data_IF_166257979370
#
_entry.id   IF_166257979370
#
_cell.length_a   1.000
_cell.length_b   1.000
_cell.length_c   1.000
_cell.angle_alpha   90.00
_cell.angle_beta   90.00
_cell.angle_gamma   90.00
#
_symmetry.space_group_name_H-M   'P 1'
#
loop_
_entity.id
_entity.type
_entity.pdbx_description
1 polymer ?
#
# COMPACT_ATOMS: atom_id res chain seq x y z
N UNK A 1 -46.81 18.51 -14.33
CA UNK A 1 -46.03 16.94 -14.62
C UNK A 1 -44.35 16.98 -14.36
N UNK A 2 -43.58 16.10 -13.69
CA UNK A 2 -42.57 15.80 -13.56
C UNK A 2 -41.77 15.15 -14.43
N UNK A 3 -41.63 15.88 -15.48
CA UNK A 3 -40.64 15.14 -17.04
C UNK A 3 -39.23 15.68 -16.15
N UNK A 4 -38.63 14.55 -15.56
CA UNK A 4 -37.08 15.13 -15.78
C UNK A 4 -36.51 14.90 -16.20
N UNK A 5 -36.02 15.54 -17.56
CA UNK A 5 -35.61 16.12 -18.29
C UNK A 5 -34.62 15.14 -18.71
N UNK A 6 -34.70 13.72 -19.47
CA UNK A 6 -33.75 12.76 -19.64
C UNK A 6 -32.58 13.59 -19.81
N UNK A 7 -32.59 14.51 -21.03
CA UNK A 7 -31.22 15.19 -21.27
C UNK A 7 -30.03 15.12 -20.15
N UNK A 8 -30.92 16.05 -19.37
CA UNK A 8 -29.85 16.53 -18.04
C UNK A 8 -29.22 15.15 -17.21
N UNK A 9 -30.19 14.29 -17.26
CA UNK A 9 -29.70 13.00 -16.51
C UNK A 9 -28.60 12.05 -17.13
N UNK A 10 -28.62 12.10 -18.64
CA UNK A 10 -27.64 11.90 -19.29
C UNK A 10 -26.32 12.45 -18.99
N UNK A 11 -26.43 13.92 -19.06
CA UNK A 11 -25.41 14.71 -19.02
C UNK A 11 -24.45 14.76 -17.58
N UNK A 12 -25.91 14.64 -16.78
CA UNK A 12 -25.08 14.09 -15.34
C UNK A 12 -24.25 12.45 -15.23
N UNK A 13 -25.11 11.95 -15.59
CA UNK A 13 -24.12 10.27 -16.10
C UNK A 13 -23.06 10.39 -16.70
N UNK A 14 -22.90 11.60 -17.70
CA UNK A 14 -21.91 11.42 -18.67
C UNK A 14 -20.39 12.38 -17.72
N UNK A 15 -21.08 13.62 -16.78
CA UNK A 15 -20.23 14.35 -15.99
C UNK A 15 -19.53 13.54 -14.86
N UNK A 16 -20.55 12.39 -14.15
CA UNK A 16 -19.68 11.43 -13.37
C UNK A 16 -18.43 10.49 -13.55
N UNK A 17 -19.21 9.63 -14.99
CA UNK A 17 -18.57 8.80 -15.39
C UNK A 17 -16.86 9.38 -15.64
N UNK A 18 -16.90 10.34 -16.87
CA UNK A 18 -15.82 11.24 -16.76
C UNK A 18 -14.53 11.83 -15.61
N UNK A 19 -15.45 11.85 -14.63
CA UNK A 19 -14.57 12.32 -12.78
C UNK A 19 -14.36 10.79 -12.64
N UNK A 20 -15.16 10.15 -12.74
CA UNK A 20 -14.43 8.34 -12.09
C UNK A 20 -13.45 8.04 -12.92
N UNK A 21 -13.48 8.34 -14.38
CA UNK A 21 -12.31 7.98 -15.05
C UNK A 21 -11.02 8.88 -14.99
N UNK A 22 -11.40 10.22 -14.55
CA UNK A 22 -10.14 11.01 -14.02
C UNK A 22 -9.82 10.47 -12.93
N UNK A 23 -10.29 9.99 -11.83
CA UNK A 23 -9.88 9.35 -10.39
C UNK A 23 -9.32 8.25 -10.90
N UNK A 24 -9.99 7.56 -11.68
CA UNK A 24 -9.34 6.29 -11.86
C UNK A 24 -7.85 5.84 -12.18
N UNK A 25 -7.69 7.45 -13.60
CA UNK A 25 -6.09 7.04 -13.76
C UNK A 25 -5.33 7.90 -12.78
N UNK A 26 -5.52 8.79 -11.87
CA UNK A 26 -4.91 9.17 -10.85
C UNK A 26 -4.12 8.77 -9.60
N UNK A 27 -5.50 7.49 -9.19
CA UNK A 27 -5.67 6.79 -8.43
C UNK A 27 -5.33 7.18 -7.03
N UNK A 28 -5.70 8.65 -6.75
CA UNK A 28 -5.69 9.06 -5.40
C UNK A 28 -6.78 10.14 -4.92
N UNK A 29 -7.32 9.80 -3.89
CA UNK A 29 -8.33 11.11 -3.68
C UNK A 29 -7.55 12.71 -3.71
N UNK A 30 -8.75 13.90 -4.10
CA UNK A 30 -8.52 14.62 -4.56
C UNK A 30 -9.75 15.66 -3.93
N UNK A 31 -8.56 17.26 -3.97
CA UNK A 31 -9.79 18.10 -3.58
C UNK A 31 -10.54 18.55 -4.46
N UNK A 32 -11.62 19.13 -4.68
CA UNK A 32 -12.93 19.60 -4.94
C UNK A 32 -11.96 20.33 -6.39
N UNK A 33 -10.98 21.58 -5.71
CA UNK A 33 -10.45 22.46 -6.67
C UNK A 33 -9.36 21.03 -7.13
N UNK A 34 -8.89 20.59 -7.78
CA UNK A 34 -8.21 19.60 -8.55
C UNK A 34 -8.96 18.85 -9.44
N UNK A 35 -10.11 18.50 -9.68
CA UNK A 35 -10.98 17.99 -10.43
C UNK A 35 -11.24 18.74 -11.36
N UNK A 36 -10.89 18.46 -12.79
CA UNK A 36 -10.64 19.30 -14.08
C UNK A 36 -11.86 18.87 -14.58
N UNK A 37 -13.09 19.91 -14.48
CA UNK A 37 -13.93 20.05 -15.01
C UNK A 37 -14.74 21.57 -15.55
N UNK A 38 -15.25 20.88 -16.81
CA UNK A 38 -16.13 22.31 -17.29
C UNK A 38 -17.04 23.20 -16.69
N UNK A 39 -17.57 22.19 -15.05
CA UNK A 39 -18.88 23.02 -14.72
C UNK A 39 -18.21 24.02 -13.51
N UNK A 40 -19.11 24.43 -13.58
CA UNK A 40 -18.87 25.88 -12.33
C UNK A 40 -19.12 25.04 -10.81
N UNK A 41 -17.95 25.83 -9.73
CA UNK A 41 -18.11 24.97 -8.63
C UNK A 41 -18.95 24.52 -7.57
N UNK A 42 -20.37 25.40 -7.44
CA UNK A 42 -21.67 25.14 -7.09
C UNK A 42 -22.49 24.09 -8.07
N UNK A 43 -21.99 23.86 -9.22
CA UNK A 43 -22.72 22.80 -9.84
C UNK A 43 -22.29 21.15 -9.69
N UNK A 44 -20.80 21.51 -9.62
CA UNK A 44 -19.99 20.29 -9.40
C UNK A 44 -19.83 19.72 -7.60
N UNK A 45 -20.22 20.72 -6.62
CA UNK A 45 -20.42 19.53 -5.85
C UNK A 45 -22.18 19.44 -5.04
N UNK A 46 -22.47 19.65 -6.13
CA UNK A 46 -24.15 19.34 -5.69
C UNK A 46 -24.28 17.88 -7.24
N UNK A 47 -23.54 18.11 -7.94
CA UNK A 47 -23.09 16.54 -8.92
C UNK A 47 -22.19 15.82 -8.00
N UNK A 48 -21.63 15.89 -7.05
CA UNK A 48 -20.63 14.92 -6.47
C UNK A 48 -21.45 14.76 -5.04
N UNK A 49 -22.07 15.53 -4.41
CA UNK A 49 -23.42 15.33 -3.38
C UNK A 49 -24.60 14.38 -3.64
N UNK A 50 -24.87 14.16 -5.07
CA UNK A 50 -25.50 13.31 -5.66
C UNK A 50 -25.23 11.99 -6.12
N UNK A 51 -23.92 11.74 -6.17
CA UNK A 51 -23.11 10.43 -6.67
C UNK A 51 -22.94 9.81 -5.81
N UNK A 52 -23.21 8.20 -5.32
CA UNK A 52 -23.51 7.33 -4.68
C UNK A 52 -21.85 6.70 -5.02
N UNK A 53 -21.41 7.09 -6.48
CA UNK A 53 -20.26 6.65 -6.63
C UNK A 53 -19.12 6.86 -6.34
N UNK A 54 -19.09 8.98 -5.75
CA UNK A 54 -18.36 9.41 -5.47
C UNK A 54 -18.01 9.97 -4.46
N UNK A 55 -16.93 9.90 -2.89
CA UNK A 55 -17.63 10.71 -2.19
C UNK A 55 -16.45 11.40 -1.46
N UNK A 56 -17.11 11.73 -0.75
CA UNK A 56 -15.95 12.66 0.35
C UNK A 56 -15.52 12.78 1.49
N UNK A 57 -14.53 12.14 1.36
CA UNK A 57 -14.07 11.54 2.98
C UNK A 57 -13.83 12.62 4.19
N UNK A 58 -13.36 12.46 5.77
CA UNK A 58 -12.89 13.75 6.59
C UNK A 58 -12.16 14.15 6.14
N UNK A 59 -11.32 14.34 5.24
CA UNK A 59 -9.84 15.16 5.23
C UNK A 59 -10.96 15.83 4.21
N UNK A 60 -11.98 16.47 3.33
CA UNK A 60 -12.62 17.01 2.48
C UNK A 60 -12.18 16.16 0.94
N UNK A 61 -11.51 15.28 0.75
CA UNK A 61 -11.19 14.71 -0.50
C UNK A 61 -11.94 13.78 -0.96
N UNK A 62 -12.34 14.34 -2.36
CA UNK A 62 -13.10 13.49 -3.34
C UNK A 62 -12.52 11.94 -3.68
N UNK A 63 -13.19 10.84 -3.62
CA UNK A 63 -12.39 9.96 -4.66
C UNK A 63 -13.59 8.77 -4.58
N UNK A 64 -13.44 7.70 -5.24
CA UNK A 64 -14.14 6.16 -5.49
C UNK A 64 -14.94 5.92 -4.27
N UNK A 65 -16.37 5.60 -3.74
CA UNK A 65 -16.61 5.42 -2.65
C UNK A 65 -16.27 3.80 -2.45
N UNK A 66 -15.75 3.40 -3.50
CA UNK A 66 -14.86 1.74 -2.96
C UNK A 66 -13.64 1.88 -2.69
N UNK A 67 -12.98 3.34 -2.67
CA UNK A 67 -11.57 3.45 -2.59
C UNK A 67 -11.51 3.29 -0.30
N UNK A 68 -10.17 2.69 0.48
CA UNK A 68 -10.34 2.49 1.62
C UNK A 68 -10.17 3.76 2.19
N UNK A 69 -9.39 5.18 1.18
CA UNK A 69 -9.37 6.41 2.01
C UNK A 69 -10.23 7.44 1.46
N UNK A 70 -11.48 6.93 1.06
CA UNK A 70 -12.71 7.89 1.14
C UNK A 70 -13.95 6.68 2.05
N UNK A 71 -13.92 5.43 2.54
CA UNK A 71 -14.48 5.27 2.82
C UNK A 71 -14.29 3.80 3.65
N UNK A 72 -13.91 4.30 5.23
CA UNK A 72 -12.70 2.54 5.64
C UNK A 72 -13.91 1.75 6.24
N UNK A 73 -13.84 0.57 5.78
CA UNK A 73 -15.08 -0.42 6.02
C UNK A 73 -14.65 -1.40 7.16
N UNK A 74 -13.60 -1.12 7.49
CA UNK A 74 -13.50 -2.27 8.70
C UNK A 74 -11.54 -1.80 9.31
N UNK A 75 -11.10 -2.56 9.84
CA UNK A 75 -10.31 -2.28 10.69
C UNK A 75 -8.98 -2.49 9.72
N UNK A 76 -8.51 -3.45 8.81
CA UNK A 76 -7.70 -3.37 7.80
C UNK A 76 -7.61 -1.86 6.91
N UNK A 77 -8.82 -1.26 6.17
CA UNK A 77 -8.74 -0.07 5.48
C UNK A 77 -8.34 0.91 6.65
N UNK A 78 -8.79 0.95 8.14
CA UNK A 78 -8.33 1.89 9.20
C UNK A 78 -6.06 1.92 9.23
N UNK A 79 -6.02 0.57 9.00
CA UNK A 79 -4.75 0.38 9.58
C UNK A 79 -4.00 0.80 8.42
N UNK A 80 -4.51 1.05 6.59
CA UNK A 80 -4.13 0.89 5.45
C UNK A 80 -4.24 2.63 5.65
N UNK A 81 -5.21 3.37 5.88
CA UNK A 81 -5.06 4.88 6.14
C UNK A 81 -3.95 5.11 7.02
N UNK A 82 -3.99 4.97 8.31
CA UNK A 82 -2.78 5.07 8.97
C UNK A 82 -0.98 4.70 8.42
N UNK A 83 -1.16 3.59 7.90
CA UNK A 83 0.37 3.49 7.20
C UNK A 83 0.46 4.80 6.08
N UNK A 84 -0.50 4.92 5.21
CA UNK A 84 -0.54 5.86 4.86
C UNK A 84 0.13 7.65 5.22
N UNK A 85 -1.00 7.51 6.37
CA UNK A 85 -0.67 8.88 6.75
C UNK A 85 0.85 9.16 7.59
N UNK A 86 1.21 8.24 7.89
CA UNK A 86 2.49 8.17 8.48
C UNK A 86 3.74 8.15 8.02
N UNK A 87 3.52 7.50 6.50
CA UNK A 87 4.48 7.04 5.19
C UNK A 87 5.82 6.29 6.19
N UNK A 88 5.66 5.60 7.14
CA UNK A 88 6.59 4.95 7.56
C UNK A 88 6.30 2.90 8.41
N UNK A 89 7.04 2.11 7.66
CA UNK A 89 6.89 1.22 8.61
C UNK A 89 6.55 1.01 10.28
N UNK A 90 5.10 0.35 10.66
CA UNK A 90 5.07 0.89 12.45
C UNK A 90 4.71 -1.13 13.05
N UNK A 91 4.92 -1.04 13.77
CA UNK A 91 4.37 -2.12 14.95
C UNK A 91 2.86 -1.65 15.00
N UNK A 92 3.18 -3.16 14.81
CA UNK A 92 1.40 -3.72 14.89
C UNK A 92 0.37 -3.04 16.17
N UNK A 93 1.58 -2.93 17.09
CA UNK A 93 1.15 -2.34 18.33
C UNK A 93 0.91 -0.58 18.19
N UNK A 94 1.88 -0.24 17.61
CA UNK A 94 1.51 1.20 17.28
C UNK A 94 0.02 1.71 16.59
N UNK A 95 0.21 0.67 15.19
CA UNK A 95 -1.01 1.06 14.38
C UNK A 95 -2.18 0.78 15.39
N UNK A 96 -2.45 -0.68 16.39
CA UNK A 96 -3.15 -0.62 17.10
C UNK A 96 -3.94 0.87 18.27
N UNK A 97 -2.92 1.47 18.63
CA UNK A 97 -3.02 2.70 18.95
C UNK A 97 -3.82 3.62 18.49
N UNK A 98 -3.67 3.83 16.92
CA UNK A 98 -4.10 5.20 16.01
C UNK A 98 -5.12 4.34 15.76
N UNK A 99 -5.79 3.24 15.67
CA UNK A 99 -7.27 3.08 15.59
C UNK A 99 -8.17 2.65 17.06
N UNK A 100 -9.18 3.74 16.89
CA UNK A 100 -9.77 3.51 17.71
C UNK A 100 -11.10 2.08 17.85
N UNK A 101 -10.95 1.77 19.08
CA UNK A 101 -11.60 0.88 19.52
C UNK A 101 -11.33 -0.38 18.63
N UNK A 102 -9.90 -0.70 18.68
CA UNK A 102 -9.14 -1.98 18.38
C UNK A 102 -8.60 -2.69 19.14
N UNK A 103 -8.69 -3.67 19.44
CA UNK A 103 -7.66 -5.02 19.90
C UNK A 103 -6.73 -5.46 18.61
N UNK A 104 -5.19 -5.94 19.74
CA UNK A 104 -4.48 -5.72 19.24
C UNK A 104 -3.91 -7.27 18.61
N UNK A 105 -4.64 -7.85 18.92
CA UNK A 105 -4.85 -9.48 18.00
C UNK A 105 -5.63 -9.39 16.68
N UNK A 106 -6.93 -8.39 16.88
CA UNK A 106 -7.51 -8.39 15.74
C UNK A 106 -6.41 -7.60 14.52
N UNK A 107 -5.71 -6.23 14.89
CA UNK A 107 -5.49 -5.83 14.09
C UNK A 107 -4.09 -6.96 13.70
N UNK A 108 -3.29 -7.41 14.18
CA UNK A 108 -2.27 -7.92 13.65
C UNK A 108 -3.05 -8.96 12.91
N UNK A 109 -3.52 -9.86 13.31
CA UNK A 109 -4.81 -11.09 12.25
C UNK A 109 -4.80 -10.31 10.88
N UNK A 110 -5.72 -9.23 10.57
CA UNK A 110 -6.14 -8.11 9.61
C UNK A 110 -4.90 -8.00 8.75
N UNK A 111 -3.65 -7.66 9.20
CA UNK A 111 -2.51 -7.31 8.84
C UNK A 111 -1.82 -8.05 8.18
N UNK A 112 -1.67 -9.39 8.76
CA UNK A 112 -1.58 -10.55 7.99
C UNK A 112 -2.24 -11.25 6.66
N UNK A 113 -3.68 -11.28 6.86
CA UNK A 113 -4.75 -11.83 5.76
C UNK A 113 -4.30 -10.30 4.98
N UNK A 114 -4.24 -9.49 5.34
CA UNK A 114 -4.51 -8.55 3.42
C UNK A 114 -3.06 -8.37 2.51
N UNK A 115 -3.19 -8.52 1.58
CA UNK A 115 -2.26 -8.40 0.78
C UNK A 115 -1.27 -6.97 0.87
N UNK A 116 -2.32 -5.91 1.04
CA UNK A 116 -1.46 -4.47 0.99
C UNK A 116 -0.24 -4.63 2.18
N UNK A 117 -0.68 -5.48 2.94
CA UNK A 117 0.51 -5.03 4.04
C UNK A 117 2.14 -6.45 3.70
N UNK A 118 2.82 -6.01 4.31
CA UNK A 118 4.77 -6.93 4.10
C UNK A 118 5.35 -6.38 5.45
N UNK A 119 4.97 -8.04 6.44
CA UNK A 119 6.33 -7.97 7.65
C UNK A 119 7.54 -7.86 7.33
N UNK A 120 8.25 -6.79 7.67
CA UNK A 120 9.57 -6.19 6.92
C UNK A 120 10.28 -6.53 8.66
N UNK A 121 9.51 -6.59 9.41
CA UNK A 121 10.33 -6.57 10.69
C UNK A 121 9.62 -7.96 11.56
N UNK A 122 10.11 -7.82 13.10
CA UNK A 122 9.60 -8.28 14.10
C UNK A 122 8.41 -7.46 14.18
N UNK A 123 7.40 -8.19 14.41
CA UNK A 123 5.63 -7.49 14.16
C UNK A 123 5.48 -5.91 13.41
N UNK A 124 6.50 -5.67 12.54
CA UNK A 124 6.58 -4.56 11.86
C UNK A 124 6.04 -4.90 10.53
N UNK A 125 5.15 -3.78 10.20
CA UNK A 125 4.59 -4.32 8.32
C UNK A 125 4.92 -2.89 8.17
N UNK A 126 4.85 -3.11 7.48
CA UNK A 126 5.18 -1.84 5.38
C UNK A 126 3.83 -2.09 4.63
N UNK A 127 3.80 -1.16 3.59
CA UNK A 127 3.00 -0.62 2.86
C UNK A 127 3.40 -1.91 1.36
N UNK A 128 2.90 -2.32 1.03
CA UNK A 128 3.52 -3.54 -0.06
C UNK A 128 3.80 -2.84 -1.46
N UNK A 129 2.98 -1.56 -1.60
CA UNK A 129 2.99 -0.05 -2.45
C UNK A 129 4.68 0.85 -2.41
N UNK A 130 5.31 -0.07 -1.21
CA UNK A 130 6.55 0.93 -0.69
C UNK A 130 7.86 0.20 -0.87
N UNK A 131 7.33 -1.10 -1.88
CA UNK A 131 8.67 -1.75 -2.76
C UNK A 131 9.25 -2.61 -1.69
N UNK A 132 8.55 -3.14 -0.59
CA UNK A 132 9.24 -4.16 0.06
C UNK A 132 8.95 -5.46 -0.30
N UNK A 133 9.93 -6.34 -0.68
CA UNK A 133 9.67 -7.70 -0.72
C UNK A 133 8.91 -8.53 0.43
N UNK A 134 7.64 -9.41 -0.15
CA UNK A 134 6.94 -10.18 0.38
C UNK A 134 8.11 -11.11 1.07
N UNK A 135 7.80 -11.67 1.89
CA UNK A 135 8.34 -13.21 2.39
C UNK A 135 9.33 -13.14 3.68
N UNK A 136 10.27 -14.15 4.40
CA UNK A 136 11.63 -14.28 5.16
C UNK A 136 13.01 -13.34 4.62
N UNK A 137 13.49 -13.29 5.67
CA UNK A 137 14.92 -12.96 5.14
C UNK A 137 15.72 -13.67 3.51
N UNK A 138 15.48 -14.85 3.94
CA UNK A 138 15.83 -16.05 3.17
C UNK A 138 15.75 -15.11 1.42
N UNK A 139 13.89 -15.37 1.41
CA UNK A 139 13.47 -14.76 0.40
C UNK A 139 13.77 -13.80 -0.37
N UNK A 140 14.14 -12.75 0.59
CA UNK A 140 14.59 -11.43 0.25
C UNK A 140 16.43 -11.76 -0.17
N UNK A 141 17.49 -12.59 0.27
CA UNK A 141 18.26 -12.56 -0.24
C UNK A 141 18.26 -12.94 -1.16
N UNK A 142 17.51 -14.20 -1.53
CA UNK A 142 17.61 -14.81 -2.66
C UNK A 142 17.04 -13.93 -4.08
N UNK A 143 15.65 -12.47 -3.41
CA UNK A 143 15.81 -11.70 -4.56
C UNK A 143 16.43 -10.76 -5.35
N UNK A 144 17.32 -10.79 -3.85
CA UNK A 144 18.51 -9.46 -4.29
C UNK A 144 19.83 -10.40 -4.56
N UNK A 145 19.92 -11.76 -5.10
CA UNK A 145 20.80 -12.05 -5.88
C UNK A 145 20.31 -12.74 -7.07
N UNK A 146 18.90 -12.87 -7.38
CA UNK A 146 18.23 -12.96 -8.50
C UNK A 146 18.88 -12.04 -9.36
N UNK A 147 18.65 -10.65 -8.98
CA UNK A 147 17.75 -9.54 -9.15
C UNK A 147 19.35 -8.58 -9.59
N UNK A 148 20.59 -9.38 -8.82
CA UNK A 148 22.24 -8.99 -9.08
C UNK A 148 22.63 -9.80 -10.50
N UNK A 149 22.38 -10.98 -10.64
CA UNK A 149 22.23 -11.69 -12.18
C UNK A 149 24.16 -11.61 -11.44
N UNK A 150 24.75 -11.72 -10.14
CA UNK A 150 26.12 -12.13 -10.18
C UNK A 150 26.24 -12.31 -8.95
N UNK A 151 27.56 -13.16 -8.77
CA UNK A 151 27.71 -13.03 -6.93
C UNK A 151 28.03 -12.05 -5.96
N UNK A 152 27.63 -11.50 -5.12
CA UNK A 152 27.57 -10.82 -4.31
C UNK A 152 28.60 -10.69 -3.05
N UNK A 153 29.46 -9.51 -2.77
CA UNK A 153 30.05 -9.85 -1.36
C UNK A 153 29.25 -9.81 -0.10
N UNK A 154 29.73 -10.28 0.96
CA UNK A 154 29.24 -10.54 2.01
C UNK A 154 28.42 -8.92 2.34
N UNK A 155 28.49 -8.01 2.27
CA UNK A 155 28.54 -6.47 2.89
C UNK A 155 27.45 -5.79 2.04
N UNK A 156 27.67 -6.58 0.75
CA UNK A 156 26.37 -5.32 -0.46
C UNK A 156 25.23 -6.25 -0.39
N UNK A 157 25.46 -7.53 0.39
CA UNK A 157 24.04 -8.33 0.72
C UNK A 157 23.68 -7.80 1.81
N UNK A 158 24.04 -8.10 2.88
CA UNK A 158 23.50 -6.96 4.07
C UNK A 158 23.04 -5.57 4.16
N UNK A 159 23.64 -4.57 2.93
CA UNK A 159 22.97 -3.64 2.91
C UNK A 159 22.02 -3.53 2.07
N UNK A 160 21.89 -4.04 1.57
CA UNK A 160 20.63 -4.32 0.14
C UNK A 160 19.10 -4.90 1.30
N UNK A 161 19.44 -5.92 1.77
CA UNK A 161 18.95 -6.18 2.87
C UNK A 161 18.29 -5.85 3.92
N UNK A 162 18.92 -4.89 4.74
CA UNK A 162 19.27 -4.12 5.43
C UNK A 162 17.83 -2.55 5.15
N UNK A 163 18.18 -2.81 4.16
CA UNK A 163 17.37 -1.67 2.97
C UNK A 163 15.69 -2.19 3.02
N UNK A 164 15.46 -3.16 2.83
CA UNK A 164 14.20 -3.79 2.74
C UNK A 164 13.75 -4.67 3.89
N UNK A 165 14.33 -4.97 4.90
CA UNK A 165 14.28 -5.61 6.14
C UNK A 165 14.47 -4.74 7.71
N UNK A 166 13.58 -5.31 8.48
CA UNK A 166 13.88 -4.36 9.69
C UNK A 166 14.61 -5.47 10.74
N UNK A 167 15.95 -6.00 10.89
CA UNK A 167 16.40 -7.41 11.15
C UNK A 167 17.67 -6.56 11.90
N UNK A 168 18.35 -7.84 12.64
CA UNK A 168 19.84 -7.35 12.73
C UNK A 168 20.71 -8.05 11.89
N UNK A 169 21.90 -7.65 11.81
CA UNK A 169 22.84 -8.00 10.82
C UNK A 169 23.16 -9.84 11.17
N UNK A 170 22.92 -10.01 12.45
CA UNK A 170 23.55 -11.77 12.97
C UNK A 170 22.07 -12.46 12.11
N UNK A 171 21.18 -11.95 12.12
CA UNK A 171 19.69 -12.94 11.30
C UNK A 171 20.23 -12.92 9.91
N UNK A 172 20.83 -11.96 9.27
CA UNK A 172 21.28 -11.82 8.21
C UNK A 172 22.59 -12.96 7.70
N UNK A 173 23.01 -13.16 8.77
CA UNK A 173 24.48 -14.16 8.51
C UNK A 173 24.49 -15.30 8.77
N UNK A 174 23.20 -15.42 9.76
CA UNK A 174 22.69 -17.05 10.37
C UNK A 174 22.03 -17.36 8.90
N UNK A 175 21.23 -16.73 8.02
CA UNK A 175 20.24 -17.26 6.74
C UNK A 175 21.67 -17.39 5.92
N UNK A 176 22.27 -16.62 5.23
CA UNK A 176 23.66 -16.88 4.75
C UNK A 176 24.87 -18.12 4.56
N UNK A 177 24.30 -18.29 6.08
CA UNK A 177 25.34 -19.83 6.22
C UNK A 177 24.63 -20.95 6.02
N UNK A 178 23.25 -20.46 5.49
CA UNK A 178 22.61 -21.87 5.12
C UNK A 178 23.03 -22.59 3.95
N UNK A 179 23.57 -23.49 3.67
CA UNK A 179 24.14 -23.68 2.40
C UNK A 179 22.96 -24.70 1.75
N UNK A 180 21.75 -24.87 2.40
CA UNK A 180 20.73 -25.17 1.10
C UNK A 180 20.22 -24.52 -0.17
N UNK A 181 20.46 -23.16 0.15
CA UNK A 181 20.15 -21.66 -0.51
C UNK A 181 21.19 -21.30 -0.90
N UNK A 182 22.44 -20.73 0.00
CA UNK A 182 23.18 -20.04 -0.76
C UNK A 182 24.65 -20.95 -0.71
N UNK A 183 25.47 -20.53 -1.89
CA UNK A 183 26.66 -21.63 -2.29
C UNK A 183 27.86 -19.92 -2.13
N UNK A 184 29.04 -20.04 -0.67
CA UNK A 184 30.23 -18.81 -1.34
C UNK A 184 31.56 -19.45 -1.82
N UNK A 185 31.71 -18.79 -3.12
CA UNK A 185 32.83 -18.99 -3.46
C UNK A 185 34.09 -18.97 -2.82
N UNK A 186 35.31 -18.87 -3.93
CA UNK A 186 36.35 -19.58 -3.38
C UNK A 186 37.42 -17.26 -2.75
N UNK A 187 36.05 -16.93 -3.66
CA UNK A 187 36.29 -14.87 -3.47
C UNK A 187 35.30 -14.65 -2.34
N UNK A 188 34.69 -15.26 -1.78
CA UNK A 188 34.05 -14.89 -0.69
C UNK A 188 32.89 -14.49 -0.97
N UNK A 189 32.30 -14.58 -2.48
CA UNK A 189 30.68 -14.19 -2.64
C UNK A 189 29.59 -15.08 -2.82
N UNK A 190 28.78 -14.39 -2.62
CA UNK A 190 27.91 -15.22 -2.67
C UNK A 190 26.91 -15.63 -3.72
N UNK A 191 26.28 -16.61 -4.32
CA UNK A 191 25.41 -17.09 -5.13
C UNK A 191 24.24 -17.71 -4.47
N UNK A 192 22.87 -17.85 -5.53
CA UNK A 192 22.13 -19.14 -5.30
C UNK A 192 22.39 -20.32 -5.72
N UNK A 193 21.88 -21.67 -4.81
CA UNK A 193 21.90 -22.88 -5.12
C UNK A 193 20.92 -23.63 -6.00
N UNK A 194 21.32 -23.21 -7.73
CA UNK A 194 20.01 -23.93 -8.33
C UNK A 194 19.70 -25.40 -7.75
N UNK A 195 18.54 -25.14 -7.14
CA UNK A 195 18.47 -27.04 -7.21
C UNK A 195 17.89 -27.48 -8.51
#
# INVERSE_FOLDING_TARGET
CWTTNKTNFQLFKKSIDSLIAQLKKIKKPLPVKKLKTSLREKALTALLMASKKIQQNEDGLYGLSTWAEINPRGIKDKAYLVFKKTNKPLHFREVTKLIENSHVQTVHNELIKDSRFVLVGRGTYALSEWGYYPGQVKDVILNILKEAKRPLAKNEILKEVLRQRIVKENTILLNLNNKNHFLKNSKGKYTIKEI
#
